data_IF_103802706157
#
_entry.id   IF_103802706157
#
_cell.length_a   1.000
_cell.length_b   1.000
_cell.length_c   1.000
_cell.angle_alpha   90.00
_cell.angle_beta   90.00
_cell.angle_gamma   90.00
#
_symmetry.space_group_name_H-M   'P 1'
#
loop_
_entity.id
_entity.type
_entity.pdbx_description
1 polymer ?
#
# COMPACT_ATOMS: atom_id res chain seq x y z
N UNK A 1 30.70 27.70 19.12
CA UNK A 1 29.50 27.37 20.02
C UNK A 1 28.41 27.61 18.48
N UNK A 2 27.88 28.64 17.82
CA UNK A 2 27.21 28.21 17.00
C UNK A 2 27.15 27.28 16.04
N UNK A 3 28.31 26.72 15.30
CA UNK A 3 28.42 26.03 14.42
C UNK A 3 27.71 24.45 14.88
N UNK A 4 28.18 24.35 15.75
CA UNK A 4 27.86 23.20 16.66
C UNK A 4 26.36 22.69 16.45
N UNK A 5 25.75 24.23 17.24
CA UNK A 5 24.09 24.00 17.20
C UNK A 5 23.25 24.04 15.90
N UNK A 6 24.05 24.62 15.32
CA UNK A 6 23.60 24.70 13.47
C UNK A 6 23.83 23.46 13.23
N UNK A 7 24.70 22.39 12.95
CA UNK A 7 24.91 21.29 12.55
C UNK A 7 23.96 20.04 13.49
N UNK A 8 23.46 20.55 14.91
CA UNK A 8 22.75 19.56 15.22
C UNK A 8 21.36 19.66 14.93
N UNK A 9 21.12 20.78 14.76
CA UNK A 9 19.97 21.13 13.98
C UNK A 9 19.41 20.66 12.62
N UNK A 10 20.61 20.90 11.73
CA UNK A 10 20.66 20.49 10.53
C UNK A 10 20.64 19.39 10.50
N UNK A 11 21.14 18.36 11.18
CA UNK A 11 21.18 16.79 11.58
C UNK A 11 19.78 16.23 11.64
N UNK A 12 19.20 16.92 13.17
CA UNK A 12 17.83 16.96 13.65
C UNK A 12 16.71 17.08 12.52
N UNK A 13 17.00 17.39 11.47
CA UNK A 13 16.16 17.58 10.45
C UNK A 13 16.15 17.18 9.56
N UNK A 14 17.08 16.47 8.69
CA UNK A 14 17.89 15.67 7.99
C UNK A 14 17.15 14.01 8.72
N UNK A 15 17.27 13.97 9.54
CA UNK A 15 16.78 12.38 10.45
C UNK A 15 15.35 12.58 10.03
N UNK A 16 14.35 13.58 10.66
CA UNK A 16 12.98 13.68 10.81
C UNK A 16 13.06 13.38 9.55
N UNK A 17 13.32 14.39 8.49
CA UNK A 17 12.87 13.94 6.99
C UNK A 17 13.05 12.62 6.61
N UNK A 18 14.43 11.95 7.15
CA UNK A 18 14.63 10.42 6.92
C UNK A 18 13.25 9.35 7.45
N UNK A 19 12.88 9.95 8.13
CA UNK A 19 12.06 9.15 8.83
C UNK A 19 10.60 9.49 8.72
N UNK A 20 9.89 10.69 8.29
CA UNK A 20 9.02 11.20 7.54
C UNK A 20 8.88 10.29 5.98
N UNK A 21 10.46 10.26 5.51
CA UNK A 21 9.82 9.57 3.92
C UNK A 21 9.67 7.76 4.34
N UNK A 22 10.31 7.38 5.61
CA UNK A 22 10.08 6.14 5.41
C UNK A 22 8.76 5.71 5.95
N UNK A 23 8.14 6.83 6.88
CA UNK A 23 6.66 6.57 7.25
C UNK A 23 5.74 6.31 5.98
N UNK A 24 5.96 7.41 4.86
CA UNK A 24 5.25 7.45 3.64
C UNK A 24 5.67 6.16 2.63
N UNK A 25 6.44 5.91 2.72
CA UNK A 25 7.07 4.60 2.14
C UNK A 25 6.04 3.65 2.24
N UNK A 26 6.55 3.42 3.75
CA UNK A 26 5.28 2.34 4.53
C UNK A 26 3.85 2.13 4.09
N UNK A 27 3.39 3.33 4.45
CA UNK A 27 1.90 4.18 3.90
C UNK A 27 1.21 3.75 2.47
N UNK A 28 2.49 3.92 1.32
CA UNK A 28 2.50 3.63 0.14
C UNK A 28 2.40 2.16 0.07
N UNK A 29 3.16 1.64 0.04
CA UNK A 29 3.54 -0.18 0.17
C UNK A 29 1.98 -0.84 0.51
N UNK A 30 1.58 -0.43 1.98
CA UNK A 30 0.57 -0.74 2.36
C UNK A 30 -1.17 -0.52 1.62
N UNK A 31 -0.82 0.75 1.19
CA UNK A 31 -2.38 0.81 0.15
C UNK A 31 -2.19 0.12 -0.95
N UNK A 32 -1.18 0.06 -1.52
CA UNK A 32 -0.45 -0.92 -2.61
C UNK A 32 -0.89 -2.04 -2.52
N UNK A 33 -0.70 -3.02 -1.07
CA UNK A 33 -1.17 -4.11 -0.87
C UNK A 33 -2.40 -4.68 -0.80
N UNK A 34 -3.26 -3.20 -0.23
CA UNK A 34 -4.67 -3.26 0.00
C UNK A 34 -5.31 -3.44 -0.99
N UNK A 35 -5.17 -2.43 -2.08
CA UNK A 35 -5.63 -2.45 -3.64
C UNK A 35 -5.17 -3.70 -4.75
N UNK A 36 -3.96 -4.64 -4.40
CA UNK A 36 -3.83 -6.15 -4.70
C UNK A 36 -4.95 -6.94 -3.99
N UNK A 37 -5.08 -6.22 -2.87
CA UNK A 37 -6.22 -7.73 -2.24
C UNK A 37 -7.62 -7.18 -2.69
N UNK A 38 -8.31 -6.25 -3.23
CA UNK A 38 -9.11 -5.93 -3.44
C UNK A 38 -9.14 -6.27 -5.28
N UNK A 39 -8.33 -6.47 -5.51
CA UNK A 39 -8.28 -6.99 -7.15
C UNK A 39 -8.32 -8.25 -7.46
N UNK A 40 -7.65 -8.73 -6.34
CA UNK A 40 -8.01 -10.46 -6.57
C UNK A 40 -8.99 -10.55 -5.53
N UNK A 41 -10.07 -10.16 -4.99
CA UNK A 41 -11.46 -10.54 -4.39
C UNK A 41 -12.31 -10.47 -5.47
N UNK A 42 -12.08 -9.06 -6.05
CA UNK A 42 -13.09 -8.51 -7.49
C UNK A 42 -12.71 -10.22 -8.71
N UNK A 43 -11.82 -10.37 -8.98
CA UNK A 43 -11.50 -11.66 -10.00
C UNK A 43 -12.11 -12.84 -9.41
N UNK A 44 -11.58 -12.96 -8.14
CA UNK A 44 -12.41 -14.34 -7.50
C UNK A 44 -13.57 -14.19 -7.85
N UNK A 45 -14.42 -12.80 -7.47
CA UNK A 45 -16.02 -12.79 -8.02
C UNK A 45 -16.45 -13.36 -8.94
N UNK A 46 -15.63 -12.40 -9.66
CA UNK A 46 -15.91 -12.73 -11.31
C UNK A 46 -15.75 -14.10 -11.40
N UNK A 47 -15.04 -15.17 -11.20
CA UNK A 47 -14.72 -16.49 -12.11
C UNK A 47 -15.74 -17.01 -11.09
N UNK A 48 -16.45 -16.76 -9.91
CA UNK A 48 -17.26 -17.87 -9.28
C UNK A 48 -18.81 -17.16 -9.93
N UNK A 49 -19.04 -16.24 -9.87
CA UNK A 49 -19.97 -15.53 -11.17
C UNK A 49 -20.11 -16.21 -12.60
N UNK A 50 -18.95 -16.55 -13.57
CA UNK A 50 -18.57 -17.19 -14.03
C UNK A 50 -19.39 -18.48 -14.23
N UNK A 51 -18.66 -19.06 -13.16
CA UNK A 51 -19.21 -20.92 -12.78
C UNK A 51 -20.37 -20.68 -12.35
N UNK A 52 -21.32 -20.12 -11.74
CA UNK A 52 -22.59 -20.11 -11.35
C UNK A 52 -23.67 -19.59 -12.38
N UNK A 53 -23.08 -19.12 -13.71
CA UNK A 53 -23.83 -19.20 -14.78
C UNK A 53 -23.34 -20.27 -15.76
N UNK A 54 -22.43 -20.42 -15.88
CA UNK A 54 -22.07 -22.44 -16.52
C UNK A 54 -22.92 -23.01 -15.96
N UNK A 55 -22.90 -23.24 -14.47
CA UNK A 55 -23.74 -24.28 -13.81
C UNK A 55 -25.23 -24.32 -14.03
N UNK A 56 -25.82 -22.85 -13.95
CA UNK A 56 -27.22 -22.78 -14.02
C UNK A 56 -27.49 -23.01 -15.83
N UNK A 57 -26.49 -22.91 -16.64
CA UNK A 57 -27.01 -23.27 -18.35
C UNK A 57 -27.28 -24.54 -18.33
N UNK A 58 -25.60 -25.50 -17.78
CA UNK A 58 -25.77 -27.08 -17.71
C UNK A 58 -27.22 -27.58 -16.75
N UNK A 59 -27.96 -27.14 -15.93
CA UNK A 59 -28.78 -27.38 -15.24
C UNK A 59 -30.11 -27.20 -16.33
N UNK A 60 -30.15 -26.43 -16.51
CA UNK A 60 -31.27 -26.02 -18.20
C UNK A 60 -31.37 -27.27 -19.23
#
# INVERSE_FOLDING_TARGET
MLFRSVRLTLASYEAGRADLGAVLAARRDAAEARLRVIDLEAQRQAVRARLATLSAEEAQ
#
